data_IF_726103267181
#
_entry.id   IF_726103267181
#
_cell.length_a   1.000
_cell.length_b   1.000
_cell.length_c   1.000
_cell.angle_alpha   90.00
_cell.angle_beta   90.00
_cell.angle_gamma   90.00
#
_symmetry.space_group_name_H-M   'P 1'
#
loop_
_entity.id
_entity.type
_entity.pdbx_description
1 polymer ?
#
# COMPACT_ATOMS: atom_id res chain seq x y z
N UNK A 1 -3.67 -28.91 -2.95
CA UNK A 1 -4.07 -28.57 -3.82
C UNK A 1 -2.54 -26.91 -3.34
N UNK A 2 -1.57 -27.24 -4.12
CA UNK A 2 -0.63 -26.74 -3.95
C UNK A 2 -0.61 -24.86 -4.10
N UNK A 3 -0.98 -24.35 -3.31
CA UNK A 3 -1.00 -22.60 -3.71
C UNK A 3 0.43 -22.36 -4.28
N UNK A 4 0.64 -21.51 -5.49
CA UNK A 4 1.13 -20.83 -5.74
C UNK A 4 1.91 -19.88 -5.05
N UNK A 5 3.07 -19.52 -5.64
CA UNK A 5 3.77 -18.04 -5.23
C UNK A 5 3.03 -16.74 -5.72
N UNK A 6 2.68 -17.06 -7.09
CA UNK A 6 2.05 -16.12 -7.72
C UNK A 6 0.42 -15.96 -6.87
N UNK A 7 -0.16 -16.71 -6.90
CA UNK A 7 -1.45 -16.60 -6.21
C UNK A 7 -0.99 -15.84 -4.92
N UNK A 8 -0.24 -16.03 -4.15
CA UNK A 8 -0.18 -15.78 -2.59
C UNK A 8 0.39 -14.02 -3.32
N UNK A 9 0.52 -13.93 -4.21
CA UNK A 9 1.09 -12.15 -4.37
C UNK A 9 -0.01 -11.60 -4.93
N UNK A 10 -0.97 -12.18 -5.54
CA UNK A 10 -1.70 -11.72 -5.99
C UNK A 10 -3.37 -11.12 -4.70
N UNK A 11 -3.32 -12.19 -3.91
CA UNK A 11 -3.92 -11.96 -2.43
C UNK A 11 -3.65 -10.97 -2.21
N UNK A 12 -2.44 -10.95 -1.68
CA UNK A 12 -1.16 -9.73 -1.22
C UNK A 12 -1.68 -8.26 -1.47
N UNK A 13 -1.27 -8.64 -2.57
CA UNK A 13 -2.16 -7.11 -3.63
C UNK A 13 -3.73 -6.83 -3.45
N UNK A 14 -4.40 -7.90 -3.53
CA UNK A 14 -6.08 -7.54 -2.93
C UNK A 14 -6.03 -6.86 -1.42
N UNK A 15 -5.57 -7.51 -0.93
CA UNK A 15 -5.59 -7.97 0.68
C UNK A 15 -5.04 -5.84 0.94
N UNK A 16 -4.25 -5.36 0.43
CA UNK A 16 -3.72 -4.43 0.33
C UNK A 16 -4.28 -3.23 -0.39
N UNK A 17 -5.12 -3.41 -1.15
CA UNK A 17 -6.36 -2.85 -1.94
C UNK A 17 -7.77 -2.49 -0.93
N UNK A 18 -7.73 -3.57 -0.07
CA UNK A 18 -9.00 -3.10 0.63
C UNK A 18 -8.41 -2.64 1.67
N UNK A 19 -7.37 -2.72 2.54
CA UNK A 19 -6.21 -1.81 3.57
C UNK A 19 -6.52 -0.55 3.16
N UNK A 20 -6.55 -0.02 1.96
CA UNK A 20 -6.49 1.12 1.29
C UNK A 20 -7.13 1.38 1.68
N UNK A 21 -8.18 1.11 1.35
CA UNK A 21 -10.08 1.56 1.17
C UNK A 21 -9.93 1.84 2.52
N UNK A 22 -9.97 1.17 3.62
CA UNK A 22 -10.35 1.23 5.03
C UNK A 22 -9.85 2.50 5.66
N UNK A 23 -8.61 2.68 5.53
CA UNK A 23 -7.71 3.60 6.26
C UNK A 23 -8.48 5.33 5.14
N UNK A 24 -8.48 5.61 4.18
CA UNK A 24 -9.44 5.93 3.66
C UNK A 24 -10.82 6.72 4.17
N UNK A 25 -11.41 5.61 3.95
CA UNK A 25 -12.61 5.29 4.45
C UNK A 25 -12.44 6.47 6.48
N UNK A 26 -11.77 6.05 6.85
CA UNK A 26 -11.31 6.51 8.23
C UNK A 26 -10.71 7.56 7.94
N UNK A 27 -10.19 7.96 7.40
CA UNK A 27 -9.33 9.65 7.37
C UNK A 27 -10.66 10.25 7.17
N UNK A 28 -11.55 9.91 6.42
CA UNK A 28 -12.62 10.52 5.41
C UNK A 28 -14.05 11.10 6.54
N UNK A 29 -14.10 9.54 7.71
CA UNK A 29 -14.92 10.16 8.61
C UNK A 29 -14.13 10.87 10.02
N UNK A 30 -12.92 10.95 9.85
CA UNK A 30 -12.44 11.74 11.27
C UNK A 30 -12.59 13.24 11.28
N UNK A 31 -13.03 13.25 12.83
CA UNK A 31 -13.39 14.57 12.89
C UNK A 31 -12.70 15.75 12.80
N UNK A 32 -12.67 16.81 12.04
CA UNK A 32 -12.00 18.24 12.02
C UNK A 32 -10.20 18.00 12.83
N UNK A 33 -9.30 17.26 12.83
CA UNK A 33 -8.10 17.07 13.63
C UNK A 33 -7.96 19.19 13.96
N UNK A 34 -7.11 18.95 14.94
CA UNK A 34 -6.43 19.79 15.27
C UNK A 34 -4.70 19.82 15.24
N UNK A 35 -5.12 20.73 13.60
CA UNK A 35 -3.64 20.01 12.56
C UNK A 35 -2.53 20.14 13.50
N UNK A 36 -1.62 19.06 13.55
CA UNK A 36 -0.73 19.27 13.96
C UNK A 36 -0.64 18.39 15.64
N UNK A 37 -1.35 18.38 16.45
CA UNK A 37 -1.18 17.72 17.37
C UNK A 37 -2.01 16.31 17.36
N UNK A 38 -2.68 15.87 16.28
CA UNK A 38 -3.38 14.74 16.37
C UNK A 38 -3.07 13.61 15.66
N UNK A 39 -2.06 13.24 16.76
CA UNK A 39 -1.60 11.78 16.56
C UNK A 39 -2.12 10.45 16.62
N UNK A 40 -3.41 10.48 16.06
CA UNK A 40 -4.05 9.58 15.87
C UNK A 40 -4.27 9.66 14.32
N UNK A 41 -4.98 10.80 14.09
CA UNK A 41 -4.85 11.57 12.27
C UNK A 41 -3.54 10.96 11.62
N UNK A 42 -2.22 11.43 12.09
CA UNK A 42 -1.12 11.69 11.98
C UNK A 42 -0.70 9.83 11.54
N UNK A 43 -0.89 9.24 12.41
CA UNK A 43 -1.03 7.38 12.25
C UNK A 43 -1.35 7.20 11.56
N UNK A 44 -2.85 7.29 10.97
CA UNK A 44 -3.95 7.42 9.40
C UNK A 44 -2.96 7.51 8.71
N UNK A 45 -2.73 8.65 8.28
CA UNK A 45 -1.70 9.27 7.14
C UNK A 45 -0.45 8.45 6.91
N UNK A 46 0.01 8.31 7.74
CA UNK A 46 1.65 6.84 8.12
C UNK A 46 1.07 5.96 7.32
N UNK A 47 0.27 5.26 7.79
CA UNK A 47 -0.28 3.93 7.42
C UNK A 47 -1.03 4.02 5.86
N UNK A 48 -1.79 5.13 5.84
CA UNK A 48 -2.12 5.10 4.15
C UNK A 48 -0.63 5.31 3.44
N UNK A 49 0.57 5.93 3.75
CA UNK A 49 1.63 6.38 2.93
C UNK A 49 2.24 4.57 2.94
N UNK A 50 2.23 3.87 3.64
CA UNK A 50 2.72 2.81 3.89
C UNK A 50 2.39 1.51 3.17
N UNK A 51 0.88 1.28 2.85
CA UNK A 51 -0.01 0.62 1.78
C UNK A 51 0.37 1.27 0.57
N UNK A 52 0.05 2.56 0.12
CA UNK A 52 0.36 2.89 -1.06
C UNK A 52 1.89 2.58 -1.70
N UNK A 53 2.79 2.54 -0.78
CA UNK A 53 4.41 2.10 -1.49
C UNK A 53 4.31 0.71 -1.23
N UNK A 54 3.41 -0.16 -0.35
CA UNK A 54 3.63 -1.72 -0.64
C UNK A 54 2.92 -2.01 -1.74
N UNK A 55 1.90 -1.24 -2.28
CA UNK A 55 1.56 -1.70 -3.73
C UNK A 55 2.25 -1.27 -4.52
N UNK A 56 2.90 -0.13 -5.13
CA UNK A 56 3.42 0.77 -5.70
C UNK A 56 4.88 -0.59 -5.99
N UNK A 57 5.53 -1.05 -5.08
CA UNK A 57 6.35 -2.30 -5.11
C UNK A 57 6.01 -3.06 -5.73
N UNK A 58 4.91 -4.11 -5.02
CA UNK A 58 4.02 -5.22 -5.87
C UNK A 58 3.65 -4.91 -7.49
N UNK A 59 3.52 -3.60 -7.96
CA UNK A 59 2.98 -3.40 -8.86
C UNK A 59 4.26 -2.94 -9.82
N UNK A 60 5.20 -2.32 -9.35
CA UNK A 60 6.50 -2.25 -10.12
C UNK A 60 6.84 -3.42 -11.01
N UNK A 61 6.94 -3.00 -12.45
CA UNK A 61 7.89 -3.40 -13.51
C UNK A 61 9.32 -3.40 -13.03
N UNK A 62 9.33 -4.73 -12.66
CA UNK A 62 10.97 -5.18 -12.44
C UNK A 62 11.74 -4.51 -14.47
N UNK A 63 12.21 -3.54 -14.34
CA UNK A 63 12.77 -2.61 -15.02
C UNK A 63 14.45 -3.55 -14.94
N UNK A 64 14.61 -4.31 -15.78
CA UNK A 64 15.56 -4.98 -16.01
C UNK A 64 16.78 -4.42 -17.59
N UNK A 65 17.70 -3.44 -17.06
CA UNK A 65 18.54 -2.73 -17.64
C UNK A 65 19.07 -4.13 -18.94
N UNK A 66 19.26 -4.25 -20.29
CA UNK A 66 19.84 -5.25 -20.98
C UNK A 66 21.05 -4.74 -21.31
N UNK A 67 21.25 -6.13 -20.98
CA UNK A 67 23.35 -6.34 -20.66
C UNK A 67 23.63 -5.12 -22.25
N UNK A 68 24.31 -4.70 -22.31
CA UNK A 68 25.26 -3.98 -23.02
C UNK A 68 25.79 -4.96 -23.59
N UNK A 69 25.83 -6.03 -24.96
CA UNK A 69 27.06 -6.98 -25.38
C UNK A 69 28.43 -6.11 -25.75
N UNK A 70 29.65 -6.74 -25.70
CA UNK A 70 30.49 -5.95 -25.95
C UNK A 70 30.58 -5.34 -27.26
#
# INVERSE_FOLDING_TARGET
MSTTYSECMVLARVELEVAKRLVNEEISAYPAPIAGCDQQFNQLLSERHRITRALQELTAEVHIPTPRAP
#
